data_IF_545831181738
#
_entry.id   IF_545831181738
#
_cell.length_a   1.000
_cell.length_b   1.000
_cell.length_c   1.000
_cell.angle_alpha   90.00
_cell.angle_beta   90.00
_cell.angle_gamma   90.00
#
_symmetry.space_group_name_H-M   'P 1'
#
loop_
_entity.id
_entity.type
_entity.pdbx_description
1 polymer ?
#
# COMPACT_ATOMS: atom_id res chain seq x y z
N UNK A 1 -5.18 14.48 40.18
CA UNK A 1 -4.36 13.40 38.73
C UNK A 1 -5.80 12.64 38.28
N UNK A 2 -6.68 13.23 37.99
CA UNK A 2 -8.39 12.49 38.17
C UNK A 2 -8.32 11.94 36.06
N UNK A 3 -7.90 12.67 35.58
CA UNK A 3 -8.00 12.15 34.23
C UNK A 3 -6.80 11.02 33.22
N UNK A 4 -5.89 10.97 33.93
CA UNK A 4 -5.01 9.83 33.76
C UNK A 4 -5.72 8.06 33.74
N UNK A 5 -6.69 8.12 34.18
CA UNK A 5 -7.21 6.97 34.42
C UNK A 5 -8.49 6.79 33.72
N UNK A 6 -8.64 7.50 32.64
CA UNK A 6 -9.71 7.01 31.40
C UNK A 6 -9.79 5.97 30.15
N UNK A 7 -8.39 5.52 30.26
CA UNK A 7 -7.71 5.17 29.20
C UNK A 7 -6.50 3.87 29.12
N UNK A 8 -7.47 3.09 30.38
CA UNK A 8 -6.59 1.89 30.26
C UNK A 8 -6.54 1.10 28.42
N UNK A 9 -5.58 1.29 27.99
CA UNK A 9 -5.25 0.98 26.44
C UNK A 9 -5.34 -0.67 26.86
N UNK A 10 -5.48 -1.90 27.57
CA UNK A 10 -5.39 -2.94 27.39
C UNK A 10 -6.98 -2.97 28.38
N UNK A 11 -8.17 -2.20 28.40
CA UNK A 11 -9.54 -3.16 29.14
C UNK A 11 -10.27 -3.57 27.80
N UNK A 12 -10.62 -3.05 26.47
CA UNK A 12 -10.92 -3.57 25.51
C UNK A 12 -10.40 -5.54 25.36
N UNK A 13 -9.13 -5.32 25.57
CA UNK A 13 -8.50 -6.76 25.56
C UNK A 13 -8.98 -8.00 26.90
N UNK A 14 -9.09 -7.30 28.03
CA UNK A 14 -8.74 -8.36 29.02
C UNK A 14 -10.71 -8.20 29.23
N UNK A 15 -11.64 -7.43 28.90
CA UNK A 15 -12.81 -7.69 28.94
C UNK A 15 -13.32 -8.71 28.26
N UNK A 16 -14.62 -9.53 29.11
CA UNK A 16 -15.09 -10.55 28.15
C UNK A 16 -15.71 -10.49 26.58
N UNK A 17 -15.55 -11.27 25.70
CA UNK A 17 -16.08 -11.24 24.24
C UNK A 17 -17.05 -10.93 24.26
N UNK A 18 -18.14 -10.63 25.10
CA UNK A 18 -19.33 -10.50 25.17
C UNK A 18 -19.83 -8.40 25.23
N UNK A 19 -18.47 -8.24 26.11
CA UNK A 19 -18.64 -6.66 26.33
C UNK A 19 -17.63 -5.71 25.36
N UNK A 20 -16.98 -6.11 24.33
CA UNK A 20 -16.26 -6.18 22.89
C UNK A 20 -16.98 -5.55 21.93
N UNK A 21 -16.99 -4.30 21.77
CA UNK A 21 -17.83 -3.31 20.91
C UNK A 21 -17.05 -3.58 19.40
N UNK A 22 -16.70 -4.13 19.28
CA UNK A 22 -15.54 -3.97 17.98
C UNK A 22 -15.07 -4.96 17.27
N UNK A 23 -14.83 -5.32 16.03
CA UNK A 23 -13.74 -6.15 15.38
C UNK A 23 -12.46 -6.32 15.50
N UNK A 24 -11.84 -5.62 15.90
CA UNK A 24 -10.32 -4.76 16.43
C UNK A 24 -9.84 -4.72 17.77
N UNK A 25 -11.14 -5.02 18.62
CA UNK A 25 -10.69 -5.89 20.38
C UNK A 25 -10.41 -7.43 19.86
N UNK A 26 -9.18 -7.45 19.86
CA UNK A 26 -8.56 -9.10 20.19
C UNK A 26 -8.26 -9.27 21.30
N UNK A 27 -8.55 -10.77 21.67
CA UNK A 27 -8.29 -11.62 22.77
C UNK A 27 -7.17 -11.20 23.27
N UNK A 28 -6.86 -10.98 25.21
CA UNK A 28 -5.43 -11.81 25.01
C UNK A 28 -5.01 -13.26 25.29
N UNK A 29 -6.04 -13.84 25.39
CA UNK A 29 -5.99 -15.65 25.25
C UNK A 29 -4.87 -15.53 23.77
N UNK A 30 -4.13 -15.92 23.62
CA UNK A 30 -3.07 -16.84 22.22
C UNK A 30 -3.89 -17.55 21.43
N UNK A 31 -5.02 -18.16 21.48
CA UNK A 31 -5.24 -19.14 20.82
C UNK A 31 -6.22 -18.11 20.05
N UNK A 32 -7.64 -17.60 20.54
CA UNK A 32 -8.19 -16.98 20.16
C UNK A 32 -7.53 -15.74 19.12
N UNK A 33 -6.74 -15.35 19.75
CA UNK A 33 -5.86 -13.90 19.29
C UNK A 33 -5.31 -14.49 17.99
N UNK A 34 -4.70 -15.72 17.80
CA UNK A 34 -4.30 -16.33 16.48
C UNK A 34 -5.04 -16.52 15.37
N UNK A 35 -6.48 -16.90 16.04
CA UNK A 35 -7.13 -17.21 15.11
C UNK A 35 -7.76 -16.39 14.27
N UNK A 36 -8.24 -14.96 14.99
CA UNK A 36 -8.08 -13.77 14.50
C UNK A 36 -7.24 -12.94 13.41
N UNK A 37 -5.94 -13.15 14.17
CA UNK A 37 -4.79 -12.63 13.40
C UNK A 37 -4.15 -12.72 12.19
N UNK A 38 -4.83 -14.31 12.08
CA UNK A 38 -4.03 -15.62 11.05
C UNK A 38 -4.19 -15.11 10.15
N UNK A 39 -5.30 -14.60 9.40
CA UNK A 39 -5.70 -14.15 8.00
C UNK A 39 -4.82 -12.42 7.62
N UNK A 40 -4.94 -12.05 8.54
CA UNK A 40 -3.86 -10.85 8.75
C UNK A 40 -2.67 -11.03 8.00
N UNK A 41 -1.82 -12.05 8.93
CA UNK A 41 -0.83 -12.62 8.87
C UNK A 41 -0.26 -13.03 7.96
N UNK A 42 -1.33 -13.98 7.38
CA UNK A 42 -0.43 -14.10 5.85
C UNK A 42 -0.45 -13.93 5.26
N UNK A 43 0.66 -14.08 4.30
CA UNK A 43 1.00 -13.37 3.44
C UNK A 43 0.13 -13.26 2.21
N UNK A 44 -0.31 -11.92 1.51
CA UNK A 44 -1.03 -12.66 0.43
C UNK A 44 -0.23 -13.25 -0.42
N UNK A 45 -1.49 -14.02 -1.58
CA UNK A 45 -0.88 -14.33 -2.81
C UNK A 45 0.13 -13.42 -3.88
N UNK A 46 0.87 -13.10 -4.07
CA UNK A 46 2.19 -12.48 -5.04
C UNK A 46 2.78 -12.06 -3.53
N UNK A 47 2.78 -11.35 -2.64
CA UNK A 47 3.26 -11.07 -1.55
C UNK A 47 5.11 -10.56 -1.90
N UNK A 48 5.63 -9.52 -2.01
CA UNK A 48 7.37 -9.42 -2.33
C UNK A 48 7.95 -9.32 -1.15
N UNK A 49 9.13 -9.91 -0.94
CA UNK A 49 10.07 -9.20 0.59
C UNK A 49 10.49 -8.22 0.33
N UNK A 50 10.90 -7.32 1.34
CA UNK A 50 11.35 -6.05 1.90
C UNK A 50 12.79 -6.00 0.41
N UNK A 51 13.29 -6.75 0.69
CA UNK A 51 14.49 -6.59 -0.50
C UNK A 51 14.13 -6.64 -1.65
N UNK A 52 12.56 -7.36 -2.43
CA UNK A 52 12.27 -6.98 -4.34
C UNK A 52 11.58 -5.65 -3.68
N UNK A 53 10.85 -5.24 -2.64
CA UNK A 53 10.28 -3.15 -2.43
C UNK A 53 11.61 -2.94 -2.74
N UNK A 54 12.65 -2.78 -2.08
CA UNK A 54 13.47 -1.84 -2.29
C UNK A 54 14.52 -1.95 -3.47
N UNK A 55 14.37 -3.13 -4.48
CA UNK A 55 14.89 -3.26 -5.78
C UNK A 55 13.86 -1.95 -6.56
N UNK A 56 12.18 -2.46 -6.51
CA UNK A 56 11.26 -1.57 -7.08
C UNK A 56 10.99 -0.06 -6.35
N UNK A 57 11.76 0.36 -5.43
CA UNK A 57 11.85 2.28 -5.23
C UNK A 57 13.27 2.36 -5.38
N UNK A 58 13.91 1.38 -6.53
CA UNK A 58 15.59 2.34 -6.73
C UNK A 58 14.80 2.27 -8.43
N UNK A 59 13.55 1.34 -8.59
CA UNK A 59 13.12 2.06 -10.23
C UNK A 59 12.34 3.16 -10.39
N UNK A 60 12.70 4.15 -10.33
CA UNK A 60 11.71 5.01 -10.57
C UNK A 60 11.16 4.98 -11.80
N UNK A 61 9.22 4.33 -11.89
CA UNK A 61 8.36 4.09 -12.78
C UNK A 61 8.42 5.30 -13.80
N UNK A 62 8.61 6.34 -13.44
CA UNK A 62 8.60 7.68 -14.21
C UNK A 62 9.77 8.10 -14.43
N UNK A 63 10.76 7.41 -14.62
CA UNK A 63 12.36 7.82 -15.21
C UNK A 63 12.21 7.84 -16.95
N UNK A 64 11.61 6.92 -17.49
CA UNK A 64 11.27 7.23 -18.94
C UNK A 64 10.47 7.96 -19.31
N UNK A 65 9.36 8.84 -18.91
CA UNK A 65 9.13 9.90 -19.23
C UNK A 65 9.89 11.08 -18.54
N UNK A 66 10.64 11.45 -17.70
CA UNK A 66 11.03 12.20 -17.26
C UNK A 66 12.42 12.31 -18.06
N UNK A 67 13.13 11.57 -18.05
CA UNK A 67 14.36 10.92 -18.96
C UNK A 67 14.35 12.09 -20.18
N UNK A 68 15.42 13.44 -20.54
CA UNK A 68 15.64 13.40 -22.24
C UNK A 68 15.55 12.66 -22.97
N UNK A 69 15.00 13.43 -24.15
CA UNK A 69 14.27 12.48 -25.63
C UNK A 69 15.40 11.80 -25.67
N UNK A 70 17.17 11.86 -25.78
CA UNK A 70 18.12 11.50 -25.51
C UNK A 70 18.88 10.05 -25.32
N UNK A 71 17.71 10.14 -23.64
CA UNK A 71 18.14 8.66 -22.93
C UNK A 71 16.84 7.79 -22.84
N UNK A 72 16.23 8.23 -24.12
CA UNK A 72 15.09 7.27 -23.73
C UNK A 72 15.16 5.66 -24.24
N UNK A 73 15.39 4.64 -23.82
CA UNK A 73 15.65 3.07 -24.57
C UNK A 73 14.54 2.50 -25.70
N UNK A 74 13.59 3.45 -25.58
CA UNK A 74 12.31 3.49 -26.21
C UNK A 74 11.61 4.05 -27.11
N UNK A 75 10.92 4.05 -28.46
CA UNK A 75 10.49 4.96 -29.01
C UNK A 75 9.09 5.12 -28.54
N UNK A 76 8.48 3.91 -27.55
CA UNK A 76 7.23 4.11 -26.77
C UNK A 76 7.25 5.49 -25.84
N UNK A 77 8.31 5.57 -25.02
CA UNK A 77 8.40 6.38 -24.05
C UNK A 77 8.18 8.21 -24.58
N UNK A 78 6.86 8.28 -23.87
CA UNK A 78 6.10 9.61 -24.09
C UNK A 78 6.81 10.93 -22.70
N UNK A 79 7.61 11.57 -23.47
CA UNK A 79 7.90 13.14 -22.36
C UNK A 79 6.50 13.02 -21.30
N UNK A 80 6.55 13.31 -20.57
CA UNK A 80 6.18 14.47 -19.58
C UNK A 80 5.47 16.17 -20.24
N UNK A 81 6.69 16.59 -21.44
CA UNK A 81 6.03 17.06 -22.21
C UNK A 81 4.80 17.83 -22.70
N UNK A 82 3.93 18.43 -22.39
CA UNK A 82 2.26 18.65 -22.64
C UNK A 82 2.51 18.32 -23.82
N UNK A 83 3.25 19.40 -24.78
CA UNK A 83 2.82 19.78 -25.94
C UNK A 83 3.26 18.39 -27.00
N UNK A 84 4.55 17.69 -26.52
CA UNK A 84 4.79 16.29 -27.48
C UNK A 84 4.37 15.41 -27.02
N UNK A 85 3.62 15.31 -25.76
CA UNK A 85 2.74 14.03 -25.16
C UNK A 85 1.10 14.30 -26.02
N UNK A 86 0.80 15.64 -25.98
CA UNK A 86 -0.38 15.60 -26.96
C UNK A 86 0.02 15.08 -28.64
N UNK A 87 0.90 15.77 -29.34
CA UNK A 87 1.35 14.79 -30.50
C UNK A 87 1.20 13.82 -30.59
N UNK A 88 2.03 13.00 -29.52
CA UNK A 88 2.23 11.65 -29.59
C UNK A 88 0.60 10.90 -30.18
N UNK A 89 -0.21 11.14 -28.83
CA UNK A 89 -1.18 10.80 -28.12
C UNK A 89 -2.42 11.03 -29.30
N UNK A 90 -2.19 12.40 -29.36
CA UNK A 90 -3.37 12.73 -30.45
C UNK A 90 -3.81 11.71 -31.69
N UNK A 91 -2.85 10.86 -31.72
CA UNK A 91 -2.97 9.95 -33.23
C UNK A 91 -3.53 8.40 -32.64
N UNK A 92 -3.58 8.19 -31.67
CA UNK A 92 -4.07 7.30 -31.05
C UNK A 92 -5.66 7.35 -30.57
N UNK A 93 -5.83 8.77 -29.99
CA UNK A 93 -6.59 9.36 -29.41
C UNK A 93 -7.98 9.85 -30.60
N UNK A 94 -7.38 10.14 -31.49
CA UNK A 94 -8.69 10.13 -32.70
C UNK A 94 -9.17 9.33 -33.46
N UNK A 95 -9.46 7.77 -32.72
CA UNK A 95 -9.71 7.15 -33.40
C UNK A 95 -11.49 7.02 -33.12
N UNK A 96 -12.85 6.61 -33.91
CA UNK A 96 -14.43 7.10 -33.32
C UNK A 96 -14.74 5.95 -32.35
#
# INVERSE_FOLDING_TARGET
>A
MEVLRQSDPCYGSLAPKADRPSLHEVSYDPLTRWNVLAKSLAEPRGAKSLSHMEVLRQSDPCYGSLAPKADRPSLHEVSYDPLTRWNVLAKSLAEP
#
